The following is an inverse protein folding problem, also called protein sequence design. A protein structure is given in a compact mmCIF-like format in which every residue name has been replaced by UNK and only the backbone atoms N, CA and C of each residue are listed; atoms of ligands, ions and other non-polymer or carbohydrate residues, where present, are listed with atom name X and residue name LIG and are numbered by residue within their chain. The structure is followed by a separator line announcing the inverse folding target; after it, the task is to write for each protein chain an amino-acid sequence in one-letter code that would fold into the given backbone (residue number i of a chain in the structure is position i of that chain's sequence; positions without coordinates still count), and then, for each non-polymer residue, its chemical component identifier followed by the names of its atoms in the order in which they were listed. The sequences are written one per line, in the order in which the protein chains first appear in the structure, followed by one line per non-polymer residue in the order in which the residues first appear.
data_IF_176960399637
#
_entry.id   IF_176960399637
#
_cell.length_a   1.000
_cell.length_b   1.000
_cell.length_c   1.000
_cell.angle_alpha   90.00
_cell.angle_beta   90.00
_cell.angle_gamma   90.00
#
_symmetry.space_group_name_H-M   'P 1'
#
loop_
_entity.id
_entity.type
_entity.pdbx_description
1 polymer ?
#
# COMPACT_ATOMS: atom_id res chain seq x y z
N UNK A 1 13.46 8.57 15.37
CA UNK A 1 13.10 7.18 15.79
C UNK A 1 13.06 6.57 14.78
N UNK A 2 14.05 5.50 13.85
CA UNK A 2 13.52 4.55 13.02
C UNK A 2 13.36 2.97 12.70
N UNK A 3 12.33 2.75 13.81
CA UNK A 3 11.78 1.39 14.76
C UNK A 3 11.62 0.73 13.83
N UNK A 4 12.02 0.27 12.57
CA UNK A 4 11.63 -0.47 11.34
C UNK A 4 11.93 -1.96 12.00
N UNK A 5 10.58 -2.76 12.60
CA UNK A 5 10.15 -3.95 12.85
C UNK A 5 10.56 -5.12 11.76
N UNK A 6 11.41 -5.74 11.52
CA UNK A 6 11.75 -6.96 10.46
C UNK A 6 11.04 -8.25 11.08
N UNK A 7 10.09 -8.45 10.96
CA UNK A 7 8.99 -9.31 11.66
C UNK A 7 8.91 -10.40 10.54
N UNK A 8 9.33 -11.55 10.17
CA UNK A 8 9.44 -12.22 9.34
C UNK A 8 8.23 -13.47 8.97
N UNK A 9 7.48 -13.89 10.24
CA UNK A 9 6.65 -13.92 10.19
C UNK A 9 5.07 -13.15 9.19
N UNK A 10 5.19 -11.42 9.70
CA UNK A 10 4.94 -10.65 9.27
C UNK A 10 4.88 -10.43 7.43
N UNK A 11 6.33 -11.05 6.87
CA UNK A 11 6.85 -10.81 5.80
C UNK A 11 5.95 -11.97 4.57
N UNK A 12 6.12 -13.04 5.85
CA UNK A 12 5.87 -13.96 5.01
C UNK A 12 4.03 -13.94 4.64
N UNK A 13 2.87 -13.51 5.47
CA UNK A 13 1.67 -13.23 5.15
C UNK A 13 1.44 -12.02 4.74
N UNK A 14 2.33 -11.01 4.56
CA UNK A 14 1.74 -9.93 3.54
C UNK A 14 2.24 -10.43 2.17
N UNK A 15 3.42 -11.80 1.86
CA UNK A 15 3.62 -12.27 0.53
C UNK A 15 2.28 -12.42 0.17
N UNK A 16 1.92 -13.81 0.73
CA UNK A 16 0.94 -14.37 0.39
C UNK A 16 -0.28 -14.11 0.61
N UNK A 17 -0.81 -13.19 1.09
CA UNK A 17 -1.86 -12.00 0.46
C UNK A 17 -1.67 -11.54 -0.59
N UNK A 18 -0.44 -11.02 -0.71
CA UNK A 18 -0.42 -10.64 -2.52
C UNK A 18 -0.39 -11.15 -3.25
N UNK A 19 -0.01 -12.40 -3.45
CA UNK A 19 0.20 -14.10 -4.49
C UNK A 19 -1.21 -14.42 -4.46
N UNK A 20 -2.11 -14.52 -3.55
CA UNK A 20 -3.10 -14.89 -3.08
C UNK A 20 -3.88 -14.92 -4.73
N UNK A 21 -4.25 -16.09 -5.43
CA UNK A 21 -5.47 -15.81 -6.85
C UNK A 21 -6.33 -15.31 -6.41
N UNK A 22 -7.07 -15.00 -7.02
CA UNK A 22 -8.47 -15.42 -7.29
C UNK A 22 -9.82 -16.05 -7.87
N UNK A 23 -10.41 -16.06 -7.27
CA UNK A 23 -11.20 -17.75 -7.71
C UNK A 23 -12.41 -16.59 -8.26
N UNK A 24 -12.66 -17.44 -9.44
CA UNK A 24 -13.60 -16.67 -10.56
C UNK A 24 -14.77 -17.39 -10.76
N UNK A 25 -15.88 -16.82 -10.95
CA UNK A 25 -17.26 -17.03 -10.64
C UNK A 25 -17.41 -18.77 -11.56
N UNK A 26 -16.67 -18.63 -12.78
CA UNK A 26 -16.49 -20.38 -13.66
C UNK A 26 -15.69 -21.02 -12.84
N UNK A 27 -15.03 -20.59 -11.74
CA UNK A 27 -14.08 -21.89 -10.92
C UNK A 27 -12.88 -21.65 -11.26
N UNK A 28 -12.26 -21.24 -12.48
CA UNK A 28 -10.83 -20.60 -13.03
C UNK A 28 -10.60 -19.67 -11.57
N UNK A 29 -9.15 -19.99 -11.32
CA UNK A 29 -8.60 -19.23 -10.52
C UNK A 29 -7.51 -18.29 -11.45
N UNK A 30 -7.39 -17.01 -11.02
CA UNK A 30 -6.62 -16.12 -11.54
C UNK A 30 -5.38 -15.75 -10.76
N UNK A 31 -4.48 -15.74 -11.42
CA UNK A 31 -3.08 -15.15 -10.85
C UNK A 31 -2.74 -13.76 -10.40
N UNK A 32 -2.90 -12.85 -9.19
CA UNK A 32 -2.33 -11.57 -9.62
C UNK A 32 -0.63 -11.36 -9.12
N UNK A 33 -0.10 -10.82 -10.42
CA UNK A 33 0.79 -10.22 -10.65
C UNK A 33 1.20 -9.05 -9.86
N UNK A 34 0.21 -7.82 -9.86
CA UNK A 34 0.11 -6.57 -9.39
C UNK A 34 -0.88 -6.32 -8.42
N UNK A 35 -0.88 -5.31 -7.64
CA UNK A 35 -2.09 -4.95 -6.79
C UNK A 35 -2.21 -5.94 -5.43
N UNK A 36 -2.88 -4.95 -4.74
CA UNK A 36 -3.61 -5.79 -3.44
C UNK A 36 -5.13 -6.91 -3.71
N UNK A 37 -5.28 -7.64 -2.88
CA UNK A 37 -6.67 -7.97 -3.32
C UNK A 37 -7.35 -7.16 -2.87
N UNK A 38 -8.17 -5.89 -3.35
CA UNK A 38 -9.31 -5.39 -2.79
C UNK A 38 -10.20 -6.18 -1.98
N UNK A 39 -10.53 -5.56 -0.54
CA UNK A 39 -11.24 -6.53 0.27
C UNK A 39 -10.42 -7.39 1.51
N UNK A 40 -9.05 -7.56 1.16
CA UNK A 40 -8.47 -8.11 2.23
C UNK A 40 -7.88 -6.77 3.37
N UNK A 41 -8.11 -7.49 4.61
CA UNK A 41 -8.12 -6.19 5.62
C UNK A 41 -7.01 -5.91 5.77
N UNK A 42 -5.77 -6.19 5.03
CA UNK A 42 -4.34 -5.34 5.34
C UNK A 42 -3.93 -4.62 4.31
N UNK A 43 -4.94 -4.44 3.13
CA UNK A 43 -5.09 -3.40 1.81
C UNK A 43 -4.43 -2.19 1.83
N UNK A 44 -5.44 -1.49 2.86
CA UNK A 44 -5.54 -0.22 3.55
C UNK A 44 -4.21 0.18 3.87
N UNK A 45 -3.44 -0.98 5.03
CA UNK A 45 -2.33 -0.63 5.54
C UNK A 45 -1.45 -0.55 4.55
N UNK A 46 -0.81 -1.30 3.51
CA UNK A 46 -0.27 -1.39 2.46
C UNK A 46 -0.30 -0.65 1.68
N UNK A 47 -1.54 0.24 1.04
CA UNK A 47 -1.33 1.78 0.30
C UNK A 47 -0.94 2.65 1.21
N UNK A 48 -1.25 2.74 2.27
CA UNK A 48 -0.65 3.90 2.85
C UNK A 48 0.45 3.55 2.90
N UNK A 49 1.48 2.54 3.67
CA UNK A 49 2.63 2.66 3.71
C UNK A 49 3.21 2.77 2.34
N UNK A 50 2.82 2.47 0.94
CA UNK A 50 3.51 2.65 0.25
C UNK A 50 3.09 4.29 -0.63
N UNK A 51 2.05 5.01 -0.42
CA UNK A 51 1.99 6.51 -0.19
C UNK A 51 2.77 7.03 0.33
N UNK A 52 3.01 6.58 1.90
CA UNK A 52 3.82 7.58 2.56
C UNK A 52 5.06 7.43 2.07
N UNK A 53 6.11 6.48 1.16
CA UNK A 53 7.29 6.65 0.53
C UNK A 53 6.95 7.33 -0.53
N UNK A 54 6.16 6.98 -1.61
CA UNK A 54 6.15 7.55 -2.82
C UNK A 54 5.53 9.03 -3.21
N UNK A 55 4.81 9.63 -2.08
CA UNK A 55 4.38 10.48 -1.95
C UNK A 55 4.30 11.76 -0.83
N UNK A 56 4.33 11.05 0.80
CA UNK A 56 4.34 11.77 1.15
C UNK A 56 5.89 12.46 1.78
N UNK A 57 6.82 11.28 1.72
CA UNK A 57 8.01 11.34 2.25
C UNK A 57 8.63 12.67 0.72
N UNK A 58 8.27 12.01 -0.25
CA UNK A 58 8.83 12.83 -1.59
C UNK A 58 8.25 14.21 -1.41
N UNK A 59 7.09 14.98 -1.10
CA UNK A 59 6.91 16.32 -0.94
C UNK A 59 7.68 16.55 0.27
N UNK A 60 7.69 16.24 1.16
CA UNK A 60 8.50 16.90 2.39
C UNK A 60 10.41 16.86 2.11
N UNK A 61 10.37 16.02 1.20
CA UNK A 61 12.14 16.28 0.69
C UNK A 61 11.88 16.78 -0.31
N UNK A 62 11.17 17.37 -1.28
CA UNK A 62 11.56 18.24 -2.73
C UNK A 62 10.38 19.72 -2.90
N UNK A 63 9.73 19.42 -1.80
CA UNK A 63 8.52 20.55 -2.30
C UNK A 63 7.68 20.75 -0.58
N UNK A 64 9.34 21.25 0.28
CA UNK A 64 8.95 21.42 1.87
C UNK A 64 7.67 23.06 2.00
N UNK A 65 7.91 23.88 0.96
CA UNK A 65 6.68 24.27 1.07
C UNK A 65 5.23 24.59 0.88
N UNK A 66 4.64 23.10 -0.07
CA UNK A 66 3.83 22.67 -0.31
C UNK A 66 3.19 22.05 0.90
N UNK A 67 2.01 22.48 1.46
CA UNK A 67 1.01 21.70 2.44
C UNK A 67 0.31 20.89 1.65
N UNK A 68 -0.42 19.72 1.76
CA UNK A 68 -1.33 18.75 1.71
C UNK A 68 -1.88 18.02 2.42
N UNK A 69 -3.16 17.50 2.24
CA UNK A 69 -4.15 16.58 2.89
C UNK A 69 -3.97 15.38 1.99
N UNK A 70 -4.07 14.44 2.67
CA UNK A 70 -4.45 13.00 2.22
C UNK A 70 -5.47 11.86 2.68
N UNK A 71 -6.25 11.53 1.98
CA UNK A 71 -7.41 10.94 2.33
C UNK A 71 -7.04 9.36 1.67
N UNK A 72 -6.82 8.40 2.39
CA UNK A 72 -6.31 7.51 1.16
C UNK A 72 -5.42 7.83 0.37
N UNK A 73 -6.44 6.94 -0.84
CA UNK A 73 -5.41 7.67 -2.06
C UNK A 73 -5.76 8.75 -3.23
N UNK A 74 -6.67 9.53 -2.40
CA UNK A 74 -7.14 11.14 -2.82
C UNK A 74 -5.97 11.80 -1.77
N UNK A 75 -5.63 13.03 -2.45
CA UNK A 75 -4.19 14.03 -2.16
C UNK A 75 -5.02 15.27 -2.62
N UNK A 76 -4.98 16.44 -1.85
CA UNK A 76 -5.00 17.46 -2.58
C UNK A 76 -3.98 18.54 -1.71
N UNK A 77 -3.29 19.25 -3.02
CA UNK A 77 -2.29 19.98 -2.75
C UNK A 77 -2.75 21.41 -2.62
N UNK A 78 -1.96 22.25 -1.32
CA UNK A 78 -2.16 23.42 -1.39
C UNK A 78 -0.78 24.51 -1.85
N UNK A 79 -1.72 25.65 -2.51
CA UNK A 79 -0.50 26.56 -3.21
C UNK A 79 -0.09 27.96 -2.72
#
# INVERSE_FOLDING_TARGET
MNRRCVETGAILYITRWLKAGVKMPDGSNELREKGTPQGGVISPLLANLFLHYALDKWLENKFTKVEYERFADDTVLHY
#
